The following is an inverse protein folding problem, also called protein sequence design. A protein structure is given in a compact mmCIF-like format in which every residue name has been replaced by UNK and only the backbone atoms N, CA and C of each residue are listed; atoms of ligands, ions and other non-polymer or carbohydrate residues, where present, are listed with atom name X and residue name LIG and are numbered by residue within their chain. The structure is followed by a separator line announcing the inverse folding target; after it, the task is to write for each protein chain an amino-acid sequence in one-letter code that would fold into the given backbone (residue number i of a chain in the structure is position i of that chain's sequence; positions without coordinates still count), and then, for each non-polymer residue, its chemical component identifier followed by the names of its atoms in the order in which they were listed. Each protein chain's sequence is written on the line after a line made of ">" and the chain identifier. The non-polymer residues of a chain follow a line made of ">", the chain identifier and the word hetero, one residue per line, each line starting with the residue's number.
data_IF_354061537009
#
_entry.id   IF_354061537009
#
_cell.length_a   1.000
_cell.length_b   1.000
_cell.length_c   1.000
_cell.angle_alpha   90.00
_cell.angle_beta   90.00
_cell.angle_gamma   90.00
#
_symmetry.space_group_name_H-M   'P 1'
#
loop_
_entity.id
_entity.type
_entity.pdbx_description
1 polymer ?
#
# COMPACT_ATOMS: atom_id res chain seq x y z
N UNK A 1 13.30 22.81 -15.10
CA UNK A 1 12.39 21.61 -16.32
C UNK A 1 11.22 21.34 -15.67
N UNK A 2 9.93 21.85 -15.91
CA UNK A 2 8.69 21.06 -15.67
C UNK A 2 8.51 19.73 -15.54
N UNK A 3 8.74 19.10 -14.72
CA UNK A 3 8.30 17.56 -14.29
C UNK A 3 7.40 17.63 -15.36
N UNK A 4 6.94 16.31 -15.98
CA UNK A 4 5.43 15.61 -15.80
C UNK A 4 5.94 13.49 -16.28
N UNK A 5 5.72 13.61 -14.77
CA UNK A 5 5.64 12.27 -14.40
C UNK A 5 4.28 11.35 -15.42
N UNK A 6 5.11 9.89 -15.82
CA UNK A 6 4.30 8.77 -16.37
C UNK A 6 2.84 8.89 -15.64
N UNK A 7 3.06 9.23 -14.12
CA UNK A 7 1.57 8.29 -13.19
C UNK A 7 1.48 9.46 -12.24
N UNK A 8 -0.04 9.64 -12.33
CA UNK A 8 -0.12 9.97 -10.74
C UNK A 8 -1.08 9.06 -9.85
N UNK A 9 -0.63 8.95 -8.70
CA UNK A 9 -1.52 8.02 -7.65
C UNK A 9 -1.81 8.66 -6.21
N UNK A 10 -3.44 8.71 -6.16
CA UNK A 10 -4.19 9.41 -5.58
C UNK A 10 -4.40 8.03 -3.93
N UNK A 11 -3.92 8.93 -3.05
CA UNK A 11 -4.36 7.74 -1.99
C UNK A 11 -5.55 9.41 -0.95
N UNK A 12 -6.77 8.49 0.13
CA UNK A 12 -7.05 8.98 0.92
C UNK A 12 -7.99 10.24 0.19
N UNK A 13 -8.69 10.05 -1.01
CA UNK A 13 -9.26 10.81 -1.73
C UNK A 13 -9.16 11.06 -2.98
N UNK A 14 -9.37 12.05 -3.49
CA UNK A 14 -9.44 12.49 -5.09
C UNK A 14 -9.09 14.22 -5.25
N UNK A 15 -8.48 14.54 -6.11
CA UNK A 15 -8.50 15.89 -6.05
C UNK A 15 -10.33 16.05 -7.12
N UNK A 16 -10.62 17.43 -7.13
CA UNK A 16 -11.51 17.54 -7.87
C UNK A 16 -11.33 17.37 -9.70
N UNK A 17 -12.64 17.39 -10.53
CA UNK A 17 -12.37 17.61 -11.77
C UNK A 17 -11.88 17.88 -12.65
N UNK A 18 -11.52 19.23 -11.71
CA UNK A 18 -11.31 20.42 -12.71
C UNK A 18 -9.66 19.79 -13.14
N UNK A 19 -9.04 19.81 -11.44
CA UNK A 19 -7.71 19.38 -11.46
C UNK A 19 -7.68 18.07 -12.04
N UNK A 20 -8.47 17.03 -11.89
CA UNK A 20 -8.30 15.99 -12.59
C UNK A 20 -8.27 15.94 -14.41
N UNK A 21 -8.94 17.00 -14.77
CA UNK A 21 -9.08 17.42 -15.97
C UNK A 21 -7.77 17.56 -16.47
N UNK A 22 -7.25 18.33 -16.16
CA UNK A 22 -5.61 19.39 -15.81
C UNK A 22 -4.88 18.02 -15.85
N UNK A 23 -4.82 17.63 -15.56
CA UNK A 23 -3.89 15.96 -15.46
C UNK A 23 -3.97 15.07 -16.48
N UNK A 24 -5.33 14.71 -17.17
CA UNK A 24 -5.78 14.47 -18.45
C UNK A 24 -5.52 14.97 -19.84
N UNK A 25 -5.72 16.30 -19.84
CA UNK A 25 -4.71 16.79 -20.71
C UNK A 25 -3.31 16.81 -21.02
N UNK A 26 -2.44 16.72 -19.66
CA UNK A 26 -0.96 16.59 -20.20
C UNK A 26 -0.75 14.66 -20.88
N UNK A 27 -1.95 13.92 -20.31
CA UNK A 27 -2.18 12.73 -20.39
C UNK A 27 -1.38 12.09 -19.57
N UNK A 28 -1.12 12.15 -18.50
CA UNK A 28 -0.88 11.61 -17.46
C UNK A 28 -1.59 10.23 -16.96
N UNK A 29 -1.03 9.26 -16.82
CA UNK A 29 -1.86 7.88 -16.07
C UNK A 29 -2.36 8.34 -14.50
N UNK A 30 -3.24 7.88 -14.23
CA UNK A 30 -4.19 8.22 -13.54
C UNK A 30 -4.70 6.84 -12.33
N UNK A 31 -4.11 6.81 -11.12
CA UNK A 31 -5.19 5.50 -9.91
C UNK A 31 -4.98 6.27 -8.78
N UNK A 32 -6.29 5.77 -8.35
CA UNK A 32 -6.97 5.63 -7.10
C UNK A 32 -6.75 4.39 -6.06
N UNK A 33 -5.93 4.76 -5.15
CA UNK A 33 -6.14 3.74 -3.83
C UNK A 33 -7.46 3.44 -3.05
N UNK A 34 -8.08 2.22 -2.79
CA UNK A 34 -9.30 2.49 -2.64
C UNK A 34 -9.46 1.13 -1.64
N UNK A 35 -10.37 1.32 -0.38
CA UNK A 35 -10.16 0.40 0.52
C UNK A 35 -11.48 -0.42 0.39
N UNK A 36 -12.55 -0.08 0.07
CA UNK A 36 -14.05 -0.40 -0.12
C UNK A 36 -15.06 -0.42 -1.42
N UNK A 37 -15.90 -1.10 -1.80
CA UNK A 37 -16.61 -1.11 -2.66
C UNK A 37 -16.87 0.59 -3.50
N UNK A 38 -17.45 1.40 -2.66
CA UNK A 38 -17.97 2.59 -2.73
C UNK A 38 -16.83 3.54 -3.26
N UNK A 39 -15.90 3.53 -2.51
CA UNK A 39 -14.41 4.05 -2.82
C UNK A 39 -14.03 4.11 -4.82
N UNK A 40 -14.33 3.23 -4.73
CA UNK A 40 -13.99 2.15 -6.11
C UNK A 40 -14.99 2.88 -7.06
N UNK A 41 -16.11 2.89 -6.98
CA UNK A 41 -16.97 3.41 -7.49
C UNK A 41 -16.98 4.54 -8.03
N UNK A 42 -16.78 5.62 -6.62
CA UNK A 42 -16.33 6.90 -7.04
C UNK A 42 -15.12 7.16 -7.74
N UNK A 43 -14.15 6.50 -7.13
CA UNK A 43 -12.82 6.83 -7.98
C UNK A 43 -13.43 6.71 -9.88
N UNK A 44 -13.83 5.62 -9.98
CA UNK A 44 -14.63 5.05 -11.36
C UNK A 44 -15.02 6.27 -12.00
N UNK A 45 -16.15 6.99 -11.47
CA UNK A 45 -16.91 7.92 -11.67
C UNK A 45 -15.90 8.87 -11.80
N UNK A 46 -15.19 10.24 -11.16
CA UNK A 46 -14.10 10.64 -11.18
C UNK A 46 -13.26 10.21 -12.74
N UNK A 47 -13.09 9.34 -13.40
CA UNK A 47 -12.78 9.29 -14.35
C UNK A 47 -11.32 8.42 -14.33
N UNK A 48 -10.47 7.71 -12.93
CA UNK A 48 -9.10 7.74 -13.16
C UNK A 48 -9.23 6.68 -14.17
N UNK A 49 -7.76 6.40 -14.63
CA UNK A 49 -7.19 5.10 -15.51
C UNK A 49 -7.32 3.43 -14.79
N UNK A 50 -7.10 3.70 -13.70
CA UNK A 50 -6.84 2.48 -12.87
C UNK A 50 -7.08 2.59 -11.01
N UNK A 51 -7.70 1.55 -10.51
CA UNK A 51 -8.11 1.54 -9.24
C UNK A 51 -7.10 0.28 -8.55
N UNK A 52 -6.27 1.01 -7.32
CA UNK A 52 -5.67 0.30 -6.84
C UNK A 52 -6.13 -0.53 -5.42
N UNK A 53 -6.76 -1.12 -5.17
CA UNK A 53 -7.69 -2.59 -4.30
C UNK A 53 -7.01 -2.80 -3.15
N UNK A 54 -7.29 -2.02 -2.16
CA UNK A 54 -6.17 -1.63 -0.61
C UNK A 54 -6.73 -2.77 0.72
N UNK A 55 -6.29 -4.10 0.47
CA UNK A 55 -6.84 -5.19 1.41
C UNK A 55 -6.31 -5.03 2.83
N UNK A 56 -6.59 -5.46 3.87
CA UNK A 56 -6.73 -4.93 5.00
C UNK A 56 -5.39 -5.86 5.36
N UNK A 57 -4.68 -6.71 4.49
CA UNK A 57 -3.64 -7.13 5.06
C UNK A 57 -1.92 -6.61 4.26
N UNK A 58 -2.65 -5.47 3.54
CA UNK A 58 -1.25 -4.56 3.18
C UNK A 58 -0.75 -3.52 4.04
N UNK A 59 0.47 -3.55 3.94
CA UNK A 59 0.88 -2.31 5.08
C UNK A 59 1.15 -1.36 4.63
N UNK A 60 0.87 -0.68 5.57
CA UNK A 60 1.15 0.78 5.57
C UNK A 60 -0.33 1.32 6.18
N UNK A 61 -0.47 2.74 5.65
CA UNK A 61 -1.51 3.59 6.21
C UNK A 61 -3.01 3.21 4.97
N UNK A 62 -3.85 3.04 5.91
CA UNK A 62 -5.27 2.82 5.35
C UNK A 62 -5.25 4.20 4.33
N UNK A 63 -5.65 3.84 3.37
CA UNK A 63 -5.76 4.92 2.41
C UNK A 63 -7.30 5.29 1.60
N UNK A 64 -8.05 4.68 2.99
CA UNK A 64 -9.91 4.73 3.00
C UNK A 64 -9.81 6.29 2.72
N UNK A 65 -11.26 6.77 1.95
CA UNK A 65 -11.00 8.23 1.72
C UNK A 65 -11.86 8.65 2.91
N UNK A 66 -11.38 10.07 2.57
CA UNK A 66 -11.79 10.71 4.41
C UNK A 66 -13.54 11.05 3.80
N UNK A 67 -14.20 10.77 5.02
CA UNK A 67 -15.63 11.05 4.64
C UNK A 67 -16.67 10.28 6.14
N UNK A 68 -17.83 10.61 5.90
CA UNK A 68 -18.05 9.76 7.61
C UNK A 68 -18.77 8.66 7.44
N UNK A 69 -18.32 7.83 6.51
CA UNK A 69 -19.00 6.28 6.66
C UNK A 69 -18.13 5.62 7.61
N UNK A 70 -18.88 4.56 8.23
CA UNK A 70 -17.85 3.18 8.66
C UNK A 70 -16.66 3.00 8.09
N UNK A 71 -15.62 2.56 8.88
CA UNK A 71 -14.05 1.55 8.01
C UNK A 71 -14.63 0.07 7.95
N UNK A 72 -14.11 -0.54 6.74
CA UNK A 72 -14.87 -1.54 6.97
C UNK A 72 -13.20 -1.89 6.38
N UNK A 73 -12.79 -3.03 7.13
CA UNK A 73 -11.83 -3.38 6.82
C UNK A 73 -11.98 -5.12 6.05
N UNK A 74 -11.03 -5.54 4.97
CA UNK A 74 -11.78 -6.58 3.92
C UNK A 74 -10.65 -7.43 3.36
N UNK A 75 -10.39 -8.11 2.74
CA UNK A 75 -9.17 -8.84 1.75
C UNK A 75 -9.22 -7.94 0.60
N UNK A 76 -8.46 -7.96 -0.02
CA UNK A 76 -8.11 -7.45 -0.95
C UNK A 76 -8.80 -8.05 -2.30
N UNK A 77 -9.00 -9.77 -2.25
CA UNK A 77 -9.14 -10.66 -2.30
C UNK A 77 -10.54 -10.29 -2.77
N UNK A 78 -11.56 -10.37 -1.19
CA UNK A 78 -12.76 -9.63 -1.41
C UNK A 78 -13.26 -8.18 -2.15
N UNK A 79 -12.37 -7.47 -2.01
CA UNK A 79 -12.70 -6.06 -2.49
C UNK A 79 -12.27 -6.57 -3.93
N UNK A 80 -11.34 -7.23 -4.56
CA UNK A 80 -11.27 -7.64 -5.99
C UNK A 80 -12.67 -7.79 -6.52
N UNK A 81 -13.06 -8.83 -5.39
CA UNK A 81 -14.56 -9.34 -6.33
C UNK A 81 -15.82 -9.10 -6.49
N UNK A 82 -15.83 -7.60 -5.36
CA UNK A 82 -16.83 -7.15 -5.49
C UNK A 82 -16.36 -6.05 -6.68
N UNK A 83 -15.56 -5.52 -7.09
CA UNK A 83 -14.93 -4.17 -7.67
C UNK A 83 -15.33 -4.66 -9.21
N UNK A 84 -15.05 -5.63 -9.54
CA UNK A 84 -14.63 -5.75 -10.84
C UNK A 84 -16.07 -6.40 -11.50
N UNK A 85 -17.43 -5.92 -10.47
CA UNK A 85 -18.58 -6.20 -10.76
C UNK A 85 -19.17 -4.86 -11.33
N UNK A 86 -18.24 -4.19 -10.92
CA UNK A 86 -19.42 -2.69 -11.27
C UNK A 86 -18.23 -1.58 -11.90
N UNK A 87 -16.85 -2.32 -11.83
CA UNK A 87 -15.73 -1.40 -13.05
C UNK A 87 -15.01 -2.36 -13.55
N UNK A 88 -15.18 -1.80 -15.12
CA UNK A 88 -13.85 -2.40 -16.04
C UNK A 88 -12.76 -1.53 -16.31
N UNK A 89 -12.34 -1.43 -15.08
CA UNK A 89 -10.88 -0.44 -15.00
C UNK A 89 -10.12 -1.11 -14.65
N UNK A 90 -8.67 -0.75 -15.31
CA UNK A 90 -7.17 -2.33 -14.62
C UNK A 90 -7.79 -1.87 -13.07
N UNK A 91 -7.40 -2.94 -12.63
CA UNK A 91 -7.69 -3.45 -10.71
C UNK A 91 -6.30 -4.19 -10.76
N UNK A 92 -5.71 -3.09 -9.61
CA UNK A 92 -4.49 -3.51 -8.77
C UNK A 92 -5.17 -3.81 -7.47
N UNK A 93 -4.06 -5.67 -7.36
CA UNK A 93 -4.01 -5.43 -6.12
C UNK A 93 -3.05 -5.34 -4.94
N UNK A 94 -3.57 -5.01 -4.06
CA UNK A 94 -2.63 -4.40 -3.05
C UNK A 94 -3.13 -5.03 -1.50
N UNK A 95 -2.68 -6.33 -1.39
CA UNK A 95 -2.72 -6.69 0.15
C UNK A 95 -1.29 -7.65 0.34
N UNK A 96 -1.41 -8.91 1.12
CA UNK A 96 -0.37 -9.41 1.44
C UNK A 96 0.70 -10.13 0.49
N UNK A 97 1.20 -9.81 -0.10
CA UNK A 97 2.08 -10.55 -1.74
C UNK A 97 3.18 -10.42 -1.50
N UNK A 98 3.74 -11.52 -1.05
CA UNK A 98 5.12 -11.73 -0.28
C UNK A 98 6.13 -12.53 -1.63
N UNK A 99 5.54 -13.04 -2.39
CA UNK A 99 6.06 -14.50 -3.53
C UNK A 99 5.67 -14.30 -4.65
N UNK A 100 6.24 -15.04 -5.75
CA UNK A 100 5.67 -14.96 -6.85
C UNK A 100 4.18 -16.13 -7.05
N UNK A 101 3.91 -16.73 -6.32
CA UNK A 101 2.88 -17.34 -6.00
C UNK A 101 1.55 -16.47 -5.81
N UNK A 102 1.75 -15.81 -4.88
CA UNK A 102 1.14 -14.46 -4.70
C UNK A 102 0.65 -13.79 -5.89
N UNK A 103 1.68 -12.88 -6.68
CA UNK A 103 1.24 -12.60 -7.86
C UNK A 103 0.53 -13.52 -8.45
N UNK A 104 0.99 -15.04 -8.96
CA UNK A 104 0.01 -15.35 -9.86
C UNK A 104 -1.45 -15.70 -9.38
N UNK A 105 -1.46 -16.07 -8.21
CA UNK A 105 -3.18 -15.81 -7.57
C UNK A 105 -3.77 -14.65 -7.86
N UNK A 106 -2.88 -13.51 -7.74
CA UNK A 106 -3.92 -12.28 -7.96
C UNK A 106 -4.30 -12.18 -9.11
N UNK A 107 -3.54 -12.56 -10.47
CA UNK A 107 -3.76 -12.04 -11.40
C UNK A 107 -4.63 -13.60 -11.46
N UNK A 108 -4.95 -14.61 -11.80
CA UNK A 108 -5.48 -15.34 -12.28
C UNK A 108 -6.79 -14.89 -11.40
N UNK A 109 -7.43 -14.18 -10.08
CA UNK A 109 -7.86 -14.19 -9.35
C UNK A 109 -8.54 -12.89 -10.40
N UNK A 110 -8.16 -12.26 -11.42
CA UNK A 110 -8.61 -11.16 -12.43
C UNK A 110 -8.30 -9.67 -11.87
N UNK A 111 -6.77 -9.82 -11.13
CA UNK A 111 -6.42 -8.64 -11.06
C UNK A 111 -5.42 -8.40 -12.46
N UNK A 112 -5.01 -6.90 -12.89
CA UNK A 112 -4.14 -7.00 -13.67
C UNK A 112 -2.95 -6.61 -13.85
N UNK A 113 -2.58 -6.22 -12.20
CA UNK A 113 -1.14 -5.96 -11.89
C UNK A 113 -1.39 -6.41 -10.15
N UNK A 114 -0.16 -6.45 -9.50
CA UNK A 114 0.16 -6.06 -8.34
C UNK A 114 0.74 -4.76 -7.81
N UNK A 115 0.27 -4.81 -6.36
CA UNK A 115 1.15 -3.56 -5.52
C UNK A 115 2.03 -3.94 -4.49
N UNK A 116 3.68 -4.53 -4.66
CA UNK A 116 4.24 -5.20 -3.68
C UNK A 116 4.79 -3.57 -2.48
N UNK A 117 4.48 -3.96 -1.28
CA UNK A 117 5.32 -3.38 -0.22
C UNK A 117 6.58 -3.77 0.66
N UNK A 118 6.05 -4.72 1.55
CA UNK A 118 7.22 -5.27 1.86
C UNK A 118 8.40 -6.20 1.50
N UNK A 119 7.97 -6.52 0.15
CA UNK A 119 9.39 -7.23 -0.65
C UNK A 119 10.38 -5.81 -0.87
N UNK A 120 9.62 -4.50 -1.25
CA UNK A 120 10.52 -3.36 -1.17
C UNK A 120 11.37 -3.12 -0.14
N UNK A 121 10.87 -3.23 0.83
CA UNK A 121 11.60 -2.79 2.10
C UNK A 121 12.75 -3.70 2.32
N UNK A 122 12.84 -5.05 1.67
CA UNK A 122 13.93 -6.35 2.07
C UNK A 122 15.07 -5.69 1.14
N UNK A 123 14.79 -4.87 -0.13
CA UNK A 123 15.70 -4.39 -1.17
C UNK A 123 16.85 -3.35 -0.38
N UNK A 124 18.53 -3.13 -0.58
CA UNK A 124 19.32 -3.00 0.32
C UNK A 124 18.63 -1.07 0.06
N UNK A 125 18.09 -0.72 -1.48
CA UNK A 125 17.83 0.77 -1.90
C UNK A 125 17.06 1.36 -0.64
N UNK A 126 16.39 0.29 0.19
CA UNK A 126 15.38 1.24 1.20
C UNK A 126 15.43 1.96 1.94
N UNK A 127 17.15 1.71 2.22
CA UNK A 127 18.38 2.59 3.22
C UNK A 127 17.84 2.25 4.88
N UNK A 128 17.41 0.94 5.11
CA UNK A 128 17.18 0.38 6.55
C UNK A 128 18.47 -0.38 6.71
N UNK A 129 18.44 0.22 8.19
CA UNK A 129 19.79 -1.00 8.43
C UNK A 129 19.42 -2.62 8.46
N UNK A 130 20.52 -3.55 8.63
CA UNK A 130 20.21 -4.49 8.49
C UNK A 130 19.38 -5.47 9.22
N UNK A 131 19.29 -4.85 10.70
CA UNK A 131 18.53 -5.47 12.18
C UNK A 131 17.45 -4.78 11.51
N UNK A 132 16.77 -4.27 11.03
CA UNK A 132 15.03 -3.58 10.90
C UNK A 132 14.94 -4.12 9.47
N UNK A 133 15.52 -4.34 8.84
CA UNK A 133 15.56 -5.46 7.50
C UNK A 133 15.14 -6.56 7.78
N UNK A 134 16.23 -7.34 8.88
CA UNK A 134 15.64 -8.42 9.43
C UNK A 134 14.41 -8.97 10.10
N UNK A 135 14.22 -7.83 10.58
CA UNK A 135 12.67 -7.83 11.63
C UNK A 135 11.49 -7.42 10.73
N UNK A 136 11.74 -6.46 9.31
CA UNK A 136 10.48 -6.58 8.51
C UNK A 136 10.53 -7.91 7.54
N UNK A 137 12.04 -8.64 7.40
CA UNK A 137 11.30 -9.43 6.53
C UNK A 137 10.89 -11.06 7.12
N UNK A 138 11.41 -10.77 8.29
CA UNK A 138 10.99 -12.61 9.29
C UNK A 138 9.69 -12.01 9.94
N UNK A 139 9.47 -10.82 10.21
CA UNK A 139 7.99 -10.75 11.17
C UNK A 139 6.70 -11.64 10.94
N UNK A 140 5.96 -12.33 11.27
CA UNK A 140 5.31 -13.26 11.47
C UNK A 140 3.66 -12.35 11.53
N UNK A 141 2.19 -12.76 11.25
CA UNK A 141 1.50 -12.21 11.65
C UNK A 141 1.06 -11.74 12.93
N UNK A 142 1.68 -12.49 13.89
CA UNK A 142 1.38 -12.14 14.96
C UNK A 142 2.26 -11.12 15.93
N UNK A 143 3.21 -10.78 14.91
CA UNK A 143 4.13 -9.69 15.01
C UNK A 143 3.48 -8.35 14.86
N UNK A 144 2.82 -8.28 13.81
CA UNK A 144 1.45 -6.89 13.01
C UNK A 144 0.32 -6.78 14.01
N UNK A 145 0.10 -5.45 13.49
CA UNK A 145 -1.02 -5.12 14.21
C UNK A 145 -1.64 -3.79 12.98
N UNK A 146 -3.19 -3.83 13.14
CA UNK A 146 -3.59 -2.67 12.34
C UNK A 146 -3.45 -1.25 13.73
N UNK A 147 -2.91 -0.11 14.11
CA UNK A 147 -3.50 0.92 15.12
C UNK A 147 -3.26 2.01 14.33
N UNK A 148 -3.88 2.73 15.42
CA UNK A 148 -4.81 4.22 15.13
C UNK A 148 -3.44 4.72 16.06
N UNK A 149 -2.73 4.49 16.84
CA UNK A 149 -1.72 5.24 17.76
C UNK A 149 -0.91 6.20 17.22
N UNK A 150 0.08 6.13 15.89
CA UNK A 150 1.07 6.38 15.47
C UNK A 150 0.75 7.41 14.42
N UNK A 151 -0.40 7.69 13.82
CA UNK A 151 -0.75 8.21 12.74
C UNK A 151 -2.06 8.47 12.69
N UNK A 152 -2.53 9.67 12.22
CA UNK A 152 -3.94 10.10 11.89
C UNK A 152 -5.14 8.87 11.34
N UNK A 153 -4.40 8.15 10.61
CA UNK A 153 -5.10 7.17 10.00
C UNK A 153 -4.60 5.51 10.52
N UNK A 154 -5.72 4.50 11.05
CA UNK A 154 -4.74 3.32 11.24
C UNK A 154 -4.09 2.62 10.15
N UNK A 155 -2.83 2.46 10.62
CA UNK A 155 -1.49 1.81 9.75
C UNK A 155 -1.49 0.38 10.44
N UNK A 156 -0.86 -0.60 9.54
CA UNK A 156 -0.79 -2.07 9.74
C UNK A 156 0.58 -1.96 9.37
N UNK A 157 1.54 -2.14 10.90
CA UNK A 157 2.91 -2.34 11.29
C UNK A 157 3.07 -3.53 12.08
N UNK A 158 4.17 -3.76 12.46
CA UNK A 158 4.80 -4.22 13.72
C UNK A 158 4.22 -3.32 14.61
N UNK A 159 3.79 -4.24 15.58
CA UNK A 159 3.82 -4.46 16.75
C UNK A 159 4.77 -3.46 17.69
N UNK A 160 4.29 -2.38 18.43
CA UNK A 160 5.23 -1.49 19.10
C UNK A 160 5.23 -2.19 20.84
N UNK A 161 5.73 -2.08 21.41
CA UNK A 161 5.55 -1.94 22.80
C UNK A 161 5.96 -0.97 24.20
N UNK A 162 4.58 0.48 23.43
CA UNK A 162 4.73 1.28 24.12
C UNK A 162 3.95 1.24 25.39
N UNK A 163 4.26 1.72 26.44
CA UNK A 163 3.53 1.82 27.96
C UNK A 163 1.92 2.19 27.80
N UNK A 164 1.18 1.56 28.22
CA UNK A 164 -0.21 2.33 28.30
C UNK A 164 -0.05 3.69 28.12
N UNK A 165 0.25 4.18 29.51
CA UNK A 165 0.52 5.57 29.75
C UNK A 165 1.02 6.22 28.27
N UNK A 166 2.50 6.30 27.32
CA UNK A 166 3.16 6.62 26.57
C UNK A 166 2.06 6.94 25.55
N UNK A 167 1.41 5.13 25.23
CA UNK A 167 -0.20 5.39 24.66
C UNK A 167 -1.10 6.37 24.52
N UNK A 168 -1.32 6.46 25.68
CA UNK A 168 -2.55 7.75 26.12
C UNK A 168 -1.94 8.80 25.87
N UNK A 169 -0.73 9.76 26.22
CA UNK A 169 -0.04 10.61 26.06
C UNK A 169 0.35 11.14 24.91
N UNK A 170 0.64 9.89 23.80
CA UNK A 170 1.15 10.51 22.58
C UNK A 170 -0.11 10.41 21.45
N UNK A 171 -1.21 9.63 21.30
CA UNK A 171 -2.19 8.88 20.34
C UNK A 171 -2.74 10.07 19.70
N UNK A 172 -2.71 10.40 18.75
CA UNK A 172 -3.44 11.43 17.60
C UNK A 172 -2.33 12.65 17.83
N UNK A 173 -1.32 12.40 17.92
CA UNK A 173 -0.57 13.90 18.22
C UNK A 173 0.53 13.42 17.50
N UNK A 174 1.10 13.13 15.86
CA UNK A 174 1.74 13.10 14.79
C UNK A 174 3.17 13.72 15.04
N UNK A 175 3.23 14.80 15.28
CA UNK A 175 4.12 15.56 16.04
C UNK A 175 4.86 14.74 16.60
N UNK A 176 4.46 14.27 18.10
CA UNK A 176 4.75 14.24 19.27
C UNK A 176 5.62 12.72 18.85
N UNK A 177 4.83 12.18 18.11
CA UNK A 177 5.55 10.52 17.48
C UNK A 177 6.31 10.93 16.39
N UNK A 178 6.49 11.56 15.45
CA UNK A 178 7.93 12.05 14.69
C UNK A 178 8.39 12.46 15.53
N UNK A 179 8.92 13.31 16.52
CA UNK A 179 9.82 13.61 17.54
C UNK A 179 10.40 12.78 18.41
N UNK A 180 9.31 11.95 18.96
CA UNK A 180 10.04 10.45 19.57
C UNK A 180 10.23 9.90 18.73
N UNK A 181 10.61 9.65 17.49
CA UNK A 181 10.80 8.54 16.31
C UNK A 181 12.42 8.91 16.21
N UNK A 182 12.32 10.56 15.88
CA UNK A 182 13.82 11.26 15.84
C UNK A 182 14.81 10.65 16.89
N UNK A 183 14.37 10.84 17.82
CA UNK A 183 15.40 10.23 19.11
C UNK A 183 14.96 8.91 19.22
N UNK A 184 14.60 7.87 18.77
CA UNK A 184 14.57 6.66 18.86
C UNK A 184 14.00 6.24 17.68
N UNK A 185 14.89 6.03 16.51
CA UNK A 185 14.36 5.27 15.10
C UNK A 185 13.60 4.13 15.38
N UNK A 186 14.38 3.55 15.73
CA UNK A 186 14.15 1.52 16.42
C UNK A 186 12.38 1.41 16.50
N UNK A 187 11.85 2.43 17.04
CA UNK A 187 10.58 2.75 17.80
C UNK A 187 9.47 2.94 16.30
N UNK A 188 10.35 3.24 15.17
CA UNK A 188 9.24 4.09 14.51
C UNK A 188 8.32 2.79 13.89
N UNK A 189 6.60 2.79 13.87
CA UNK A 189 6.07 1.76 13.53
C UNK A 189 6.68 1.28 11.77
N UNK A 190 7.21 0.47 11.65
CA UNK A 190 7.36 -0.43 10.36
C UNK A 190 6.63 -0.99 9.41
N UNK A 191 6.14 -0.38 8.22
CA UNK A 191 4.99 -0.85 7.78
C UNK A 191 5.15 -2.31 7.28
N UNK A 192 4.53 -3.48 7.42
CA UNK A 192 3.98 -4.91 6.99
C UNK A 192 2.99 -5.47 6.68
N UNK A 193 3.24 -5.76 5.47
CA UNK A 193 2.49 -6.99 5.25
C UNK A 193 2.22 -7.92 6.33
N UNK A 194 1.05 -9.15 6.68
CA UNK A 194 1.03 -10.38 7.04
C UNK A 194 1.85 -11.16 7.50
N UNK A 195 2.37 -11.95 5.77
CA UNK A 195 2.74 -12.91 5.80
C UNK A 195 4.45 -12.69 6.14
N UNK A 196 5.26 -13.33 6.63
CA UNK A 196 7.11 -12.95 6.21
C UNK A 196 7.43 -13.45 5.08
N UNK A 197 8.17 -13.00 5.00
CA UNK A 197 9.35 -13.26 3.27
C UNK A 197 9.73 -14.31 3.52
N UNK A 198 10.08 -16.01 3.19
CA UNK A 198 10.42 -17.01 3.51
C UNK A 198 11.61 -16.76 2.11
N UNK A 199 11.89 -16.54 0.98
CA UNK A 199 12.92 -16.59 0.11
C UNK A 199 12.80 -15.24 -0.07
N UNK A 200 13.59 -13.62 -0.01
CA UNK A 200 13.68 -12.52 -0.74
C UNK A 200 14.51 -12.35 -1.82
N UNK A 201 14.98 -13.76 -1.61
CA UNK A 201 15.77 -13.36 -2.92
C UNK A 201 15.33 -14.12 -4.49
N UNK A 202 14.60 -15.14 -3.96
CA UNK A 202 13.69 -15.77 -4.91
C UNK A 202 12.33 -14.63 -5.63
N UNK A 203 11.47 -13.82 -4.41
CA UNK A 203 10.97 -12.84 -5.20
C UNK A 203 12.16 -11.53 -5.90
N UNK A 204 13.59 -11.20 -5.78
CA UNK A 204 13.85 -10.28 -5.97
C UNK A 204 14.25 -11.27 -7.73
N UNK A 205 14.80 -12.32 -7.98
CA UNK A 205 14.90 -12.76 -9.06
C UNK A 205 14.00 -12.97 -9.94
N UNK A 206 12.63 -13.38 -9.22
CA UNK A 206 11.27 -12.91 -10.39
C UNK A 206 11.39 -11.85 -10.70
N UNK A 207 11.11 -10.65 -9.73
CA UNK A 207 10.93 -9.88 -10.33
C UNK A 207 11.91 -8.86 -11.03
N UNK A 208 13.57 -9.37 -11.04
CA UNK A 208 14.65 -9.16 -11.87
C UNK A 208 14.15 -9.39 -13.70
N UNK A 209 14.40 -10.94 -13.45
CA UNK A 209 13.94 -11.82 -14.64
C UNK A 209 12.22 -11.18 -14.91
N UNK A 210 11.53 -11.11 -14.46
CA UNK A 210 10.50 -10.59 -15.26
C UNK A 210 10.46 -8.92 -15.51
N UNK A 211 11.36 -7.55 -14.78
CA UNK A 211 11.61 -6.58 -15.35
C UNK A 211 12.35 -6.45 -16.43
N UNK A 212 13.52 -7.24 -16.54
CA UNK A 212 14.07 -7.58 -17.51
C UNK A 212 13.44 -7.87 -19.18
N UNK A 213 12.51 -9.00 -18.96
CA UNK A 213 11.31 -9.46 -19.94
C UNK A 213 10.06 -7.74 -20.39
N UNK A 214 9.91 -7.40 -19.01
CA UNK A 214 9.30 -6.19 -19.10
C UNK A 214 10.14 -4.93 -20.36
N UNK A 215 11.30 -5.15 -20.03
CA UNK A 215 11.89 -4.22 -20.79
C UNK A 215 12.22 -4.30 -22.01
N UNK A 216 12.14 -5.39 -22.44
CA UNK A 216 12.45 -6.39 -23.88
C UNK A 216 11.38 -5.99 -24.55
N UNK A 217 10.27 -5.82 -23.91
CA UNK A 217 9.00 -5.56 -25.05
C UNK A 217 9.09 -3.93 -25.06
N UNK A 218 9.03 -3.19 -24.37
CA UNK A 218 9.15 -1.59 -24.45
C UNK A 218 10.07 -1.37 -24.86
N UNK A 219 11.35 -2.06 -25.44
CA UNK A 219 12.13 -1.54 -26.19
C UNK A 219 12.39 -2.09 -27.58
#
# INVERSE_FOLDING_TARGET
>A
MTAKPRAIGFAQGLPDRETLALIREQSIFTFAIVGNLLEAISADDYGVDALVLQGMEAGGERSYFTNDLPHVEQSALSLLQQVRKYSDKPLVLWGDITDSADIVAAIISGAQAVMLDRPFLACAENGLDPETRERVIHASEYDSEISSQYTIRPLRCLRHGFSKENEELLRGDEALFAAAFDIKPEERPLPVALSAIEDPQNLTHYLNHQAQHIRQLIA
#
